data_IF_983843072879
#
_entry.id   IF_983843072879
#
_cell.length_a   1.000
_cell.length_b   1.000
_cell.length_c   1.000
_cell.angle_alpha   90.00
_cell.angle_beta   90.00
_cell.angle_gamma   90.00
#
_symmetry.space_group_name_H-M   'P 1'
#
loop_
_entity.id
_entity.type
_entity.pdbx_description
1 polymer ?
#
# COMPACT_ATOMS: atom_id res chain seq x y z
N UNK A 1 -34.84 34.35 -47.39
CA UNK A 1 -35.56 33.09 -47.08
C UNK A 1 -33.98 31.83 -47.23
N UNK A 2 -34.65 30.90 -46.37
CA UNK A 2 -33.36 30.33 -45.59
C UNK A 2 -32.83 29.22 -46.86
N UNK A 3 -31.65 28.81 -47.27
CA UNK A 3 -31.27 27.78 -47.99
C UNK A 3 -31.50 26.47 -46.84
N UNK A 4 -31.95 25.18 -47.00
CA UNK A 4 -31.63 24.13 -46.47
C UNK A 4 -30.70 23.00 -47.02
N UNK A 5 -29.67 22.79 -46.52
CA UNK A 5 -28.91 21.80 -47.46
C UNK A 5 -27.99 20.96 -46.12
N UNK A 6 -28.19 19.42 -46.11
CA UNK A 6 -27.91 18.51 -45.14
C UNK A 6 -28.33 17.95 -44.38
N UNK A 7 -27.84 16.31 -44.14
CA UNK A 7 -27.66 15.45 -45.02
C UNK A 7 -27.86 14.05 -44.67
N UNK A 8 -27.68 13.41 -45.49
CA UNK A 8 -27.99 11.69 -45.39
C UNK A 8 -26.69 11.00 -44.46
N UNK A 9 -27.11 10.27 -43.30
CA UNK A 9 -25.98 9.79 -42.41
C UNK A 9 -26.52 8.83 -42.97
N UNK A 10 -25.33 7.84 -43.41
CA UNK A 10 -24.64 6.55 -43.89
C UNK A 10 -24.21 5.77 -41.83
N UNK A 11 -24.76 5.11 -41.46
CA UNK A 11 -24.39 4.20 -40.26
C UNK A 11 -23.55 3.39 -40.94
N UNK A 12 -22.18 2.92 -40.77
CA UNK A 12 -21.21 2.04 -40.56
C UNK A 12 -21.03 1.20 -39.67
N UNK A 13 -21.60 0.23 -39.97
CA UNK A 13 -21.03 -0.52 -38.33
C UNK A 13 -19.87 -1.64 -39.28
N UNK A 14 -18.47 -1.46 -37.81
CA UNK A 14 -17.59 -2.22 -37.58
C UNK A 14 -18.00 -3.29 -36.87
N UNK A 15 -17.87 -4.22 -37.31
CA UNK A 15 -17.37 -5.87 -36.70
C UNK A 15 -15.99 -6.16 -36.31
N UNK A 16 -15.57 -5.94 -34.82
CA UNK A 16 -14.42 -7.08 -34.63
C UNK A 16 -14.66 -8.03 -33.96
N UNK A 17 -13.85 -9.18 -34.37
CA UNK A 17 -13.48 -10.18 -34.19
C UNK A 17 -12.24 -10.48 -33.35
N UNK A 18 -13.02 -11.22 -32.29
CA UNK A 18 -12.16 -11.90 -30.91
C UNK A 18 -11.35 -13.24 -31.52
N UNK A 19 -9.75 -12.59 -31.13
CA UNK A 19 -8.96 -13.60 -31.85
C UNK A 19 -8.58 -14.17 -30.16
N UNK A 20 -9.35 -15.35 -29.84
CA UNK A 20 -8.73 -15.91 -28.51
C UNK A 20 -6.90 -16.63 -28.69
N UNK A 21 -6.17 -16.05 -28.35
CA UNK A 21 -4.72 -16.57 -28.34
C UNK A 21 -4.58 -17.73 -26.88
N UNK A 22 -4.27 -18.76 -27.70
CA UNK A 22 -3.60 -19.77 -26.56
C UNK A 22 -2.82 -19.57 -26.32
N UNK A 23 -1.93 -19.49 -24.98
CA UNK A 23 -0.66 -19.53 -24.05
C UNK A 23 -0.03 -20.95 -24.27
N UNK A 24 1.19 -21.03 -24.77
CA UNK A 24 1.79 -21.99 -24.50
C UNK A 24 2.52 -21.79 -23.13
N UNK A 25 2.12 -22.94 -22.37
CA UNK A 25 3.32 -23.12 -20.89
C UNK A 25 4.50 -23.18 -21.23
N UNK A 26 5.36 -22.61 -21.04
CA UNK A 26 6.61 -23.18 -21.28
C UNK A 26 7.23 -23.56 -19.26
N UNK A 27 7.86 -24.48 -18.95
CA UNK A 27 7.91 -24.72 -18.05
C UNK A 27 9.78 -24.35 -17.76
N UNK A 28 9.88 -23.20 -16.66
CA UNK A 28 11.47 -23.10 -16.39
C UNK A 28 12.28 -24.68 -15.54
N UNK A 29 13.11 -24.92 -16.38
CA UNK A 29 14.01 -26.14 -16.18
C UNK A 29 15.05 -25.26 -14.90
N UNK A 30 15.08 -26.19 -13.70
CA UNK A 30 15.57 -25.64 -12.87
C UNK A 30 17.19 -26.07 -12.62
N UNK A 31 18.30 -25.78 -13.33
CA UNK A 31 19.96 -25.94 -13.16
C UNK A 31 19.90 -25.93 -11.63
N UNK A 32 20.12 -27.02 -11.22
CA UNK A 32 20.95 -27.11 -9.51
C UNK A 32 22.33 -26.76 -9.83
N UNK A 33 22.95 -25.61 -9.32
CA UNK A 33 24.23 -25.20 -8.90
C UNK A 33 24.19 -25.60 -7.56
N UNK A 34 25.11 -26.56 -7.77
CA UNK A 34 25.92 -27.26 -5.82
C UNK A 34 26.84 -25.85 -5.30
N UNK A 35 26.34 -25.46 -4.60
CA UNK A 35 27.04 -24.26 -4.46
C UNK A 35 27.76 -24.77 -2.56
N UNK A 36 29.69 -25.49 -2.28
CA UNK A 36 30.20 -25.55 -1.89
C UNK A 36 29.77 -24.90 0.01
N UNK A 37 29.74 -25.92 1.11
CA UNK A 37 29.74 -25.67 2.05
C UNK A 37 30.60 -24.19 2.61
N UNK A 38 30.45 -23.26 3.17
CA UNK A 38 31.09 -22.15 3.86
C UNK A 38 32.28 -22.66 4.65
N UNK A 39 33.30 -21.77 4.86
CA UNK A 39 34.37 -22.29 5.49
C UNK A 39 34.05 -21.87 7.58
N UNK A 40 34.94 -23.04 8.16
CA UNK A 40 34.43 -23.20 9.52
C UNK A 40 35.36 -21.66 10.22
N UNK A 41 34.86 -21.05 10.72
CA UNK A 41 35.71 -19.66 11.53
C UNK A 41 36.44 -20.29 12.12
N UNK A 42 38.10 -19.91 11.93
CA UNK A 42 39.04 -19.50 12.49
C UNK A 42 39.17 -18.71 13.45
N UNK A 43 39.92 -18.68 14.41
CA UNK A 43 39.87 -17.09 15.71
C UNK A 43 41.12 -16.49 15.23
N UNK A 44 40.24 -15.53 14.77
CA UNK A 44 40.68 -14.14 14.98
C UNK A 44 40.56 -13.07 16.28
N UNK A 45 41.94 -12.73 16.45
CA UNK A 45 41.61 -12.04 17.62
C UNK A 45 41.17 -10.45 17.65
N UNK A 46 40.39 -9.68 18.44
CA UNK A 46 39.47 -8.56 18.05
C UNK A 46 40.21 -7.54 18.49
N UNK A 47 39.73 -6.68 17.40
CA UNK A 47 40.47 -5.34 17.47
C UNK A 47 39.56 -4.39 18.62
N UNK A 48 40.39 -3.82 19.83
CA UNK A 48 39.37 -3.12 20.77
C UNK A 48 38.99 -1.87 20.44
N UNK A 49 38.18 -1.26 19.29
CA UNK A 49 37.67 -0.22 18.84
C UNK A 49 36.52 0.07 18.50
N UNK A 50 35.74 -0.85 18.72
CA UNK A 50 34.24 -0.70 18.72
C UNK A 50 33.24 -0.95 19.55
N UNK A 51 33.39 0.25 20.49
CA UNK A 51 32.01 0.49 21.29
C UNK A 51 30.83 0.07 21.17
N UNK A 52 30.12 -1.67 21.49
CA UNK A 52 29.01 -1.88 21.28
C UNK A 52 27.57 -1.21 21.60
N UNK A 53 26.63 -0.89 20.38
CA UNK A 53 25.87 -0.38 20.86
C UNK A 53 24.85 -1.74 21.70
N UNK A 54 24.32 -1.23 22.95
CA UNK A 54 23.32 -2.43 23.87
C UNK A 54 22.32 -3.09 22.96
N UNK A 55 22.86 -4.48 22.52
CA UNK A 55 22.02 -5.07 21.67
C UNK A 55 20.71 -5.79 23.01
N UNK A 56 19.76 -5.50 22.17
CA UNK A 56 18.23 -5.96 23.06
C UNK A 56 18.22 -7.54 23.23
N UNK A 57 18.06 -7.93 24.37
CA UNK A 57 17.78 -9.14 24.78
C UNK A 57 17.36 -9.80 23.80
N UNK A 58 17.54 -10.66 23.03
CA UNK A 58 16.85 -11.87 22.32
C UNK A 58 16.93 -13.47 22.77
N UNK A 59 16.17 -13.52 23.89
CA UNK A 59 15.94 -14.41 24.33
C UNK A 59 15.27 -14.83 25.72
N UNK A 60 13.67 -14.04 26.14
CA UNK A 60 13.13 -14.37 27.51
C UNK A 60 11.95 -15.41 27.11
N UNK A 61 12.33 -16.49 28.12
CA UNK A 61 10.85 -17.40 28.16
C UNK A 61 10.35 -16.55 28.90
N UNK A 62 9.31 -15.50 29.26
CA UNK A 62 8.73 -15.11 29.83
C UNK A 62 7.78 -15.57 30.56
N UNK A 63 6.84 -15.53 31.83
CA UNK A 63 6.21 -15.65 32.11
C UNK A 63 4.89 -15.09 31.52
N UNK A 64 3.95 -15.69 30.94
CA UNK A 64 2.67 -15.44 30.14
C UNK A 64 2.24 -14.71 30.51
N UNK A 65 2.11 -12.97 31.45
CA UNK A 65 1.31 -12.42 31.18
C UNK A 65 0.71 -12.47 29.56
N UNK A 66 -0.50 -12.85 29.52
CA UNK A 66 -0.83 -12.91 28.11
C UNK A 66 -0.91 -11.70 27.59
N UNK A 67 0.22 -11.45 26.58
CA UNK A 67 0.36 -10.42 25.72
C UNK A 67 -0.41 -10.27 24.48
N UNK A 68 -1.56 -9.55 24.85
CA UNK A 68 -2.79 -9.74 23.85
C UNK A 68 -2.43 -8.98 22.57
N UNK A 69 -2.44 -9.02 21.53
CA UNK A 69 -2.88 -8.46 20.27
C UNK A 69 -3.81 -7.67 19.86
N UNK A 70 -3.39 -6.44 18.71
CA UNK A 70 -4.29 -5.46 18.98
C UNK A 70 -4.27 -5.55 17.27
N UNK A 71 -5.89 -5.89 16.61
CA UNK A 71 -6.02 -5.99 15.24
C UNK A 71 -6.77 -4.48 14.93
N UNK A 72 -6.00 -3.43 14.11
CA UNK A 72 -6.59 -2.69 14.09
C UNK A 72 -6.68 -2.40 12.36
N UNK A 73 -7.43 -1.93 11.45
CA UNK A 73 -7.75 -1.94 9.76
C UNK A 73 -8.96 -1.04 9.65
N UNK A 74 -8.75 -0.23 8.49
CA UNK A 74 -9.18 0.61 7.79
C UNK A 74 -9.51 0.59 6.08
N UNK A 75 -10.90 1.20 5.60
CA UNK A 75 -10.94 0.98 4.36
C UNK A 75 -10.33 3.26 4.23
N UNK A 76 -9.72 3.80 3.13
CA UNK A 76 -8.93 4.78 2.68
C UNK A 76 -9.31 5.33 1.89
N UNK A 77 -10.56 5.85 1.18
CA UNK A 77 -11.43 5.88 -0.30
C UNK A 77 -10.66 7.68 -0.44
N UNK A 78 -10.21 7.68 -1.83
CA UNK A 78 -10.30 8.77 -2.31
C UNK A 78 -10.94 9.31 -3.50
N UNK A 79 -12.67 9.15 -3.15
CA UNK A 79 -13.86 9.67 -4.02
C UNK A 79 -14.16 11.50 -3.74
N UNK A 80 -13.75 11.63 -3.30
CA UNK A 80 -14.32 13.24 -2.83
C UNK A 80 -13.06 14.02 -3.51
N UNK A 81 -13.51 15.32 -4.16
CA UNK A 81 -12.72 16.32 -4.50
C UNK A 81 -13.30 17.35 -3.67
N UNK A 82 -12.01 18.21 -2.77
CA UNK A 82 -12.51 19.71 -2.37
C UNK A 82 -12.90 21.06 -3.33
N UNK A 83 -13.07 21.98 -2.83
CA UNK A 83 -13.23 22.91 -3.81
C UNK A 83 -12.38 23.52 -5.39
N UNK A 84 -11.15 22.75 -4.47
CA UNK A 84 -9.93 23.41 -5.70
C UNK A 84 -9.44 21.91 -6.23
N UNK A 85 -10.24 21.19 -6.66
CA UNK A 85 -10.38 19.92 -7.49
C UNK A 85 -9.43 19.23 -6.72
N UNK A 86 -9.01 18.65 -5.52
CA UNK A 86 -7.70 18.19 -5.03
C UNK A 86 -8.47 17.27 -4.36
N UNK A 87 -7.85 15.64 -4.28
CA UNK A 87 -8.14 14.64 -3.59
C UNK A 87 -8.59 14.48 -2.49
N UNK A 88 -9.51 14.16 -1.77
CA UNK A 88 -9.78 14.16 -0.31
C UNK A 88 -9.82 13.01 0.48
N UNK A 89 -8.58 12.09 0.77
CA UNK A 89 -8.82 11.13 1.78
C UNK A 89 -10.17 11.06 2.81
N UNK A 90 -10.59 9.75 2.94
CA UNK A 90 -11.65 9.75 3.98
C UNK A 90 -11.64 8.57 4.43
N UNK A 91 -11.95 8.14 5.80
CA UNK A 91 -12.52 6.99 5.98
C UNK A 91 -13.77 6.04 5.55
N UNK A 92 -13.63 5.52 4.64
CA UNK A 92 -14.79 4.43 4.22
C UNK A 92 -15.45 3.68 5.22
N UNK A 93 -16.74 4.02 5.59
CA UNK A 93 -17.75 2.92 6.48
C UNK A 93 -19.09 2.80 5.93
N UNK A 94 -19.11 2.12 5.90
CA UNK A 94 -20.95 1.38 5.64
C UNK A 94 -20.77 -0.25 6.20
N UNK A 95 -21.63 -0.51 5.53
CA UNK A 95 -22.27 -1.97 5.77
C UNK A 95 -21.71 -2.98 5.43
N UNK A 96 -20.82 -2.88 4.95
CA UNK A 96 -19.55 -3.82 4.39
C UNK A 96 -17.94 -3.35 5.20
N UNK A 97 -17.80 -1.93 5.60
CA UNK A 97 -16.50 -1.92 5.73
C UNK A 97 -16.72 -1.13 7.38
N UNK A 98 -15.93 -1.40 8.04
CA UNK A 98 -15.42 -1.29 9.21
C UNK A 98 -14.42 -0.06 8.85
N UNK A 99 -14.33 0.20 10.09
CA UNK A 99 -12.84 1.30 9.90
C UNK A 99 -12.58 1.45 11.71
N UNK A 100 -11.44 0.64 12.16
CA UNK A 100 -11.06 0.47 13.65
C UNK A 100 -9.82 0.68 14.26
N UNK A 101 -9.55 1.79 15.25
CA UNK A 101 -8.37 2.08 15.26
C UNK A 101 -7.77 3.52 14.61
N UNK A 102 -8.69 4.24 13.64
CA UNK A 102 -8.09 5.13 13.34
C UNK A 102 -9.04 6.23 13.23
N UNK A 103 -8.43 7.46 14.02
CA UNK A 103 -9.27 8.62 14.34
C UNK A 103 -9.40 9.53 13.32
N UNK A 104 -8.65 9.86 12.53
CA UNK A 104 -8.38 10.97 11.78
C UNK A 104 -7.67 10.47 10.23
N UNK A 105 -7.68 10.91 9.28
CA UNK A 105 -7.53 10.74 8.10
C UNK A 105 -6.67 11.84 7.01
N UNK A 106 -5.84 12.37 6.39
CA UNK A 106 -5.85 13.27 5.77
C UNK A 106 -4.38 13.28 4.68
N UNK A 107 -4.46 14.31 3.95
CA UNK A 107 -3.39 14.52 2.73
C UNK A 107 -2.44 15.74 3.46
N UNK A 108 -1.53 15.56 3.92
CA UNK A 108 -0.34 16.16 4.20
C UNK A 108 0.31 16.91 2.80
N UNK A 109 0.12 17.81 2.46
CA UNK A 109 -0.11 18.89 1.59
C UNK A 109 1.71 19.16 1.44
N UNK A 110 2.53 19.45 2.41
CA UNK A 110 3.90 19.99 2.20
C UNK A 110 4.71 18.35 1.79
N UNK A 111 4.18 16.91 2.30
CA UNK A 111 5.27 15.89 1.85
C UNK A 111 4.28 15.37 1.03
N UNK A 112 3.33 15.33 0.72
CA UNK A 112 2.38 14.04 -0.26
C UNK A 112 1.55 13.37 0.33
N UNK A 113 2.25 12.76 1.50
CA UNK A 113 1.72 11.67 2.10
C UNK A 113 0.69 11.63 3.10
N UNK A 114 -0.09 10.53 3.13
CA UNK A 114 -1.69 9.88 3.52
C UNK A 114 -1.15 10.20 4.80
N UNK A 115 -2.04 10.60 5.70
CA UNK A 115 -1.58 10.59 7.19
C UNK A 115 -2.68 9.94 8.14
N UNK A 116 -2.57 9.01 8.67
CA UNK A 116 -3.84 8.34 9.32
C UNK A 116 -2.78 8.56 10.89
N UNK A 117 -4.47 8.82 12.13
CA UNK A 117 -3.79 9.09 13.56
C UNK A 117 -4.71 7.92 14.34
N UNK A 118 -4.25 7.29 15.35
CA UNK A 118 -4.95 6.15 15.74
C UNK A 118 -4.50 6.75 17.48
N UNK A 119 -5.33 5.48 17.79
CA UNK A 119 -5.11 5.58 19.59
C UNK A 119 -3.15 5.27 19.36
N UNK A 120 -2.58 5.57 20.22
CA UNK A 120 -1.13 4.91 20.96
C UNK A 120 -1.12 3.87 21.49
N UNK A 121 -0.47 2.59 20.99
CA UNK A 121 -0.02 1.42 21.25
C UNK A 121 0.84 0.71 21.46
N UNK A 122 0.77 -0.64 21.54
CA UNK A 122 2.25 -1.71 21.84
C UNK A 122 3.25 -1.29 20.44
N UNK A 123 4.12 -2.08 20.13
CA UNK A 123 5.33 -1.87 19.23
C UNK A 123 4.16 -2.59 18.13
N UNK A 124 4.35 -2.14 16.81
CA UNK A 124 3.48 -3.35 15.86
C UNK A 124 4.50 -4.05 15.21
N UNK A 125 3.21 -5.57 15.38
CA UNK A 125 4.31 -6.99 14.49
C UNK A 125 4.26 -6.37 13.36
N UNK A 126 3.30 -5.96 12.68
CA UNK A 126 2.95 -5.92 11.19
C UNK A 126 2.60 -4.88 10.72
N UNK A 127 2.38 -3.80 9.50
CA UNK A 127 1.61 -3.40 8.78
C UNK A 127 1.14 -3.91 7.49
N UNK A 128 0.15 -3.89 7.32
CA UNK A 128 -0.20 -4.12 5.13
C UNK A 128 -0.54 -2.88 4.90
N UNK A 129 -0.51 -2.60 3.62
CA UNK A 129 -1.26 -1.92 2.52
C UNK A 129 -2.17 -2.21 1.39
N UNK A 130 -2.80 -2.26 1.05
CA UNK A 130 -3.08 -2.93 -0.28
C UNK A 130 -4.30 -1.97 -0.90
N UNK A 131 -3.20 -0.90 -2.20
CA UNK A 131 -3.88 -0.47 -3.12
C UNK A 131 -5.34 -1.62 -4.12
N UNK A 132 -6.15 -1.19 -3.75
CA UNK A 132 -7.12 -2.04 -4.71
C UNK A 132 -7.09 -1.68 -6.46
N UNK A 133 -8.35 -2.63 -7.17
CA UNK A 133 -8.49 -2.73 -8.54
C UNK A 133 -8.12 -1.44 -9.05
N UNK A 134 -8.03 -0.72 -8.93
CA UNK A 134 -8.70 0.75 -8.95
C UNK A 134 -7.64 1.65 -8.73
N UNK A 135 -6.58 1.49 -8.16
CA UNK A 135 -5.08 2.18 -8.15
C UNK A 135 -4.36 1.27 -8.15
N UNK A 136 -4.20 0.23 -8.45
CA UNK A 136 -3.34 -0.63 -9.31
C UNK A 136 -3.26 -0.68 -10.60
N UNK A 137 -4.48 -0.52 -11.39
CA UNK A 137 -4.84 0.13 -12.90
C UNK A 137 -4.20 1.15 -12.95
N UNK A 138 -3.86 1.60 -12.19
CA UNK A 138 -3.39 3.30 -12.58
C UNK A 138 -1.60 3.14 -12.20
N UNK A 139 -1.19 1.76 -11.81
CA UNK A 139 -0.08 1.37 -11.67
C UNK A 139 0.54 2.00 -10.36
N UNK A 140 -0.68 2.22 -9.34
CA UNK A 140 -0.15 3.16 -7.83
C UNK A 140 0.17 2.19 -6.98
N UNK A 141 1.30 2.04 -6.33
CA UNK A 141 1.14 1.20 -5.29
C UNK A 141 1.81 2.11 -4.09
N UNK A 142 0.98 2.06 -2.61
CA UNK A 142 1.88 2.44 -1.25
C UNK A 142 2.20 1.40 -0.67
N UNK A 143 2.74 2.49 0.29
CA UNK A 143 3.58 1.84 1.38
C UNK A 143 3.21 2.74 3.04
N UNK A 144 3.60 2.17 4.18
CA UNK A 144 3.52 2.54 5.42
C UNK A 144 4.48 2.50 5.84
N UNK A 145 4.59 4.09 6.96
CA UNK A 145 5.93 4.09 7.77
C UNK A 145 5.48 4.38 8.95
N UNK A 146 5.98 3.58 9.98
CA UNK A 146 5.48 3.87 11.27
C UNK A 146 3.69 3.53 12.08
N UNK A 147 3.38 3.17 13.01
CA UNK A 147 2.20 2.68 13.20
C UNK A 147 1.89 2.87 14.22
N UNK A 148 2.66 3.66 15.52
CA UNK A 148 1.81 4.35 17.34
C UNK A 148 1.80 5.11 17.25
N UNK A 149 0.41 5.90 16.98
CA UNK A 149 -0.73 6.70 17.09
C UNK A 149 -0.24 7.64 15.61
N UNK A 150 0.52 7.51 15.18
CA UNK A 150 0.56 7.89 13.41
C UNK A 150 1.03 6.97 12.70
N UNK A 151 0.43 6.53 11.72
CA UNK A 151 0.90 6.25 10.27
C UNK A 151 1.13 7.36 8.92
N UNK A 152 1.65 7.21 8.70
CA UNK A 152 2.57 7.91 7.37
C UNK A 152 2.50 7.07 5.68
N UNK A 153 1.31 7.82 5.35
CA UNK A 153 1.69 6.12 3.47
C UNK A 153 1.89 7.21 2.80
N UNK A 154 3.23 6.60 1.40
CA UNK A 154 3.46 6.98 0.42
C UNK A 154 2.93 6.67 -0.56
N UNK A 155 2.31 6.84 -1.42
CA UNK A 155 2.14 6.35 -2.79
C UNK A 155 2.85 6.52 -3.96
N UNK A 156 3.37 5.74 -4.53
CA UNK A 156 4.15 5.88 -5.98
C UNK A 156 3.16 5.14 -7.24
N UNK A 157 4.03 5.72 -8.34
CA UNK A 157 3.35 5.36 -10.06
C UNK A 157 4.76 4.20 -10.22
N UNK A 158 4.48 3.58 -11.42
CA UNK A 158 5.40 2.59 -11.95
C UNK A 158 6.77 3.47 -12.26
N UNK A 159 7.01 4.51 -12.37
CA UNK A 159 8.11 5.18 -12.60
C UNK A 159 8.82 5.66 -11.68
N UNK A 160 8.31 5.18 -9.98
CA UNK A 160 8.84 5.69 -8.97
C UNK A 160 8.36 6.85 -8.77
N UNK A 161 7.75 7.46 -9.24
CA UNK A 161 7.38 8.82 -9.01
C UNK A 161 6.33 8.99 -7.87
N UNK A 162 6.40 10.06 -6.87
CA UNK A 162 5.51 9.99 -5.54
C UNK A 162 3.93 10.52 -6.57
N UNK A 163 3.06 9.71 -5.98
CA UNK A 163 1.70 10.17 -6.16
C UNK A 163 1.33 10.53 -4.94
N UNK A 164 0.93 12.46 -5.24
CA UNK A 164 0.09 12.27 -3.75
C UNK A 164 -0.94 12.39 -2.95
N UNK A 165 -1.44 11.96 -2.01
CA UNK A 165 -2.83 11.82 -1.48
C UNK A 165 -3.75 12.48 -1.96
N UNK A 166 -3.50 13.84 -1.95
CA UNK A 166 -4.27 14.63 -2.73
C UNK A 166 -4.15 15.01 -4.37
N UNK A 167 -3.75 13.82 -5.51
CA UNK A 167 -3.22 14.35 -6.66
C UNK A 167 -5.23 13.73 -6.87
N UNK A 168 -4.79 14.65 -8.23
CA UNK A 168 -6.44 13.99 -9.23
C UNK A 168 -5.84 12.81 -9.49
N UNK A 169 -4.60 12.44 -9.51
CA UNK A 169 -4.40 10.80 -10.29
C UNK A 169 -4.80 9.72 -9.02
N UNK A 170 -4.86 9.77 -8.15
CA UNK A 170 -5.70 8.93 -6.85
C UNK A 170 -6.67 8.75 -7.11
N UNK A 171 -7.80 9.71 -7.17
CA UNK A 171 -8.63 9.81 -6.93
C UNK A 171 -9.72 9.07 -8.02
N UNK A 172 -10.53 8.26 -7.41
CA UNK A 172 -11.67 7.06 -8.17
C UNK A 172 -12.47 7.03 -7.26
N UNK A 173 -14.01 6.92 -7.97
CA UNK A 173 -15.11 6.53 -7.72
C UNK A 173 -15.14 5.48 -6.71
N UNK A 174 -14.25 4.50 -7.19
CA UNK A 174 -14.13 2.94 -6.81
C UNK A 174 -12.79 3.32 -5.92
N UNK A 175 -12.11 4.12 -5.91
CA UNK A 175 -10.52 4.35 -5.42
C UNK A 175 -9.95 4.10 -3.99
N UNK A 176 -9.95 2.63 -3.62
CA UNK A 176 -9.69 2.34 -2.12
C UNK A 176 -8.20 2.20 -1.51
N UNK A 177 -7.51 2.19 -0.34
CA UNK A 177 -6.45 1.64 0.29
C UNK A 177 -6.76 0.85 1.28
N UNK A 178 -6.48 -0.22 1.28
CA UNK A 178 -6.84 -1.06 2.49
C UNK A 178 -5.82 -0.96 3.33
N UNK A 179 -5.87 -0.87 4.86
CA UNK A 179 -4.49 -0.57 5.90
C UNK A 179 -5.18 -1.81 7.32
N UNK A 180 -4.04 -2.44 7.30
CA UNK A 180 -3.97 -3.00 8.53
C UNK A 180 -3.22 -3.53 9.30
N UNK A 181 -3.37 -3.20 10.85
CA UNK A 181 -1.67 -3.38 11.63
C UNK A 181 -1.95 -4.76 12.79
N UNK A 182 -1.58 -5.63 12.86
CA UNK A 182 -1.15 -5.82 14.11
C UNK A 182 -0.40 -5.62 14.85
N UNK A 183 -0.49 -5.23 16.20
CA UNK A 183 0.16 -4.51 17.03
C UNK A 183 0.10 -5.51 18.63
N UNK A 184 1.18 -5.02 19.66
CA UNK A 184 0.59 -5.55 20.98
C UNK A 184 -0.15 -4.89 21.71
N UNK A 185 -1.36 -5.32 22.48
CA UNK A 185 -1.56 -4.12 23.60
C UNK A 185 -0.69 -3.31 24.57
N UNK A 186 -0.16 -2.05 24.51
CA UNK A 186 0.10 -1.42 25.66
C UNK A 186 -0.75 -1.63 27.17
#
# INVERSE_FOLDING_TARGET
MRKVVAAVVTVVGWLTAVMVGASLATTPTASSTSAAPPPTPSDQPADPSHTAMPTRPSDGTSTVGEEQLRIRGCVIRFDHKDRHGRTVPRKHINRTHACVGVHRVYADRRTGELVLTGPHGGAIVFITVSPDETLLARGITCGASGGVGVTRLRCYDRQGQQVPADSPRIYGRSANLWIGWVSWQA
#
